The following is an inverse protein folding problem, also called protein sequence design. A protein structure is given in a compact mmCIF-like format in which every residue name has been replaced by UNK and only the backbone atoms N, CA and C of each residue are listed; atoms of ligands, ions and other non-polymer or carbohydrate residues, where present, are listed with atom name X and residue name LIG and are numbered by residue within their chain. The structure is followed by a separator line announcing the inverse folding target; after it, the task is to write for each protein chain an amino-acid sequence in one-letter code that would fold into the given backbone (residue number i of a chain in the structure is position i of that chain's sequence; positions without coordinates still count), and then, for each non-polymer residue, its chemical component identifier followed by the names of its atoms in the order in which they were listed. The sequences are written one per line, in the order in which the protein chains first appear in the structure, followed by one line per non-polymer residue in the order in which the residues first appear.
data_IF_318730906226
#
_entry.id   IF_318730906226
#
_cell.length_a   1.000
_cell.length_b   1.000
_cell.length_c   1.000
_cell.angle_alpha   90.00
_cell.angle_beta   90.00
_cell.angle_gamma   90.00
#
_symmetry.space_group_name_H-M   'P 1'
#
loop_
_entity.id
_entity.type
_entity.pdbx_description
1 polymer ?
#
# COMPACT_ATOMS: atom_id res chain seq x y z
N UNK A 1 -3.23 -8.68 -17.03
CA UNK A 1 -2.20 -9.40 -16.94
C UNK A 1 -1.91 -10.03 -15.67
N UNK A 2 -1.77 -10.81 -15.16
CA UNK A 2 -1.50 -11.05 -13.15
C UNK A 2 -0.26 -10.75 -12.84
N UNK A 3 0.14 -9.49 -12.08
CA UNK A 3 1.22 -8.58 -11.60
C UNK A 3 1.54 -8.99 -10.03
N UNK A 4 2.70 -9.68 -9.66
CA UNK A 4 2.72 -9.95 -7.96
C UNK A 4 2.50 -8.76 -7.58
N UNK A 5 3.51 -7.41 -8.25
CA UNK A 5 3.72 -6.18 -7.11
C UNK A 5 2.69 -5.80 -6.92
N UNK A 6 1.73 -5.73 -8.05
CA UNK A 6 0.66 -4.97 -7.73
C UNK A 6 -0.06 -5.35 -6.64
N UNK A 7 -0.96 -6.93 -6.83
CA UNK A 7 -1.30 -7.99 -6.08
C UNK A 7 -0.89 -7.71 -4.63
N UNK A 8 0.76 -7.45 -4.16
CA UNK A 8 1.19 -7.46 -2.56
C UNK A 8 1.00 -5.89 -2.33
N UNK A 9 1.11 -4.94 -3.07
CA UNK A 9 1.05 -3.81 -2.83
C UNK A 9 -0.26 -3.11 -2.15
N UNK A 10 -1.59 -3.73 -3.24
CA UNK A 10 -2.97 -3.08 -3.00
C UNK A 10 -3.07 -3.90 -2.07
N UNK A 11 -3.11 -5.06 -1.63
CA UNK A 11 -3.31 -5.68 -0.31
C UNK A 11 -2.86 -5.35 0.68
N UNK A 12 -1.71 -5.03 0.71
CA UNK A 12 -0.89 -4.72 1.88
C UNK A 12 -1.65 -3.19 2.31
N UNK A 13 -1.67 -1.92 1.09
CA UNK A 13 -2.22 -1.15 1.52
C UNK A 13 -3.44 -0.84 1.75
N UNK A 14 -5.08 -1.80 1.38
CA UNK A 14 -6.15 -1.90 1.46
C UNK A 14 -5.83 -2.67 3.16
N UNK A 15 -5.30 -3.47 3.79
CA UNK A 15 -4.80 -4.17 4.92
C UNK A 15 -5.08 -2.59 6.06
N UNK A 16 -4.01 -1.82 5.08
CA UNK A 16 -3.54 -0.53 6.30
C UNK A 16 -5.24 0.12 6.30
N UNK A 17 -5.06 0.43 5.18
CA UNK A 17 -6.87 1.88 5.15
C UNK A 17 -8.07 0.68 5.83
N UNK A 18 -7.94 -0.34 5.96
CA UNK A 18 -9.08 -1.23 6.88
C UNK A 18 -8.78 -1.26 8.16
N UNK A 19 -7.74 -0.54 8.57
CA UNK A 19 -7.25 -1.09 9.70
C UNK A 19 -6.89 -2.40 10.47
N UNK A 20 -6.72 -3.30 9.10
CA UNK A 20 -6.63 -4.91 9.48
C UNK A 20 -5.23 -5.22 9.97
N UNK A 21 -4.12 -4.42 8.87
CA UNK A 21 -2.82 -4.32 9.37
C UNK A 21 -2.64 -3.16 10.14
N UNK A 22 -1.15 -2.75 10.93
CA UNK A 22 -0.18 -2.11 11.24
C UNK A 22 0.82 -1.22 10.51
N UNK A 23 1.23 -0.45 10.50
CA UNK A 23 2.88 -0.32 10.35
C UNK A 23 4.18 -1.67 10.63
N UNK A 24 3.67 -2.05 11.56
CA UNK A 24 5.04 -2.73 12.36
C UNK A 24 4.30 -4.95 10.81
N UNK A 25 3.41 -4.60 10.97
CA UNK A 25 3.05 -5.76 10.36
C UNK A 25 3.41 -5.52 8.80
N UNK A 26 2.96 -4.59 8.51
CA UNK A 26 3.26 -4.36 6.83
C UNK A 26 4.76 -4.17 6.32
N UNK A 27 5.84 -4.14 7.52
CA UNK A 27 6.72 -3.21 7.11
C UNK A 27 7.60 -4.93 7.32
N UNK A 28 7.34 -5.44 8.21
CA UNK A 28 7.52 -7.30 8.56
C UNK A 28 7.38 -8.06 6.59
N UNK A 29 6.05 -7.46 6.53
CA UNK A 29 5.36 -8.50 5.10
C UNK A 29 6.34 -8.02 3.82
N UNK A 30 6.42 -6.68 3.87
CA UNK A 30 6.75 -5.98 2.46
C UNK A 30 8.49 -6.74 2.45
N UNK A 31 8.79 -6.11 3.49
CA UNK A 31 10.52 -6.86 3.64
C UNK A 31 10.36 -8.22 3.03
N UNK A 32 9.86 -9.11 3.84
CA UNK A 32 9.82 -10.62 3.25
C UNK A 32 9.86 -11.03 1.70
N UNK A 33 8.62 -10.26 1.17
CA UNK A 33 8.13 -10.17 0.15
C UNK A 33 9.46 -9.74 -1.15
N UNK A 34 10.28 -8.75 -0.76
CA UNK A 34 11.10 -7.97 -1.16
C UNK A 34 11.88 -9.36 -0.97
N UNK A 35 12.60 -9.79 -0.08
CA UNK A 35 13.71 -10.69 0.13
C UNK A 35 13.54 -12.22 -0.24
N UNK A 36 11.96 -12.63 -0.92
CA UNK A 36 11.88 -13.87 -1.55
C UNK A 36 12.05 -13.61 -3.10
N UNK A 37 12.17 -12.18 -3.50
CA UNK A 37 11.69 -11.90 -4.55
C UNK A 37 11.09 -11.77 -5.27
N UNK A 38 9.34 -11.57 -4.68
CA UNK A 38 8.21 -11.63 -4.89
C UNK A 38 7.79 -10.15 -5.13
N UNK A 39 8.01 -9.43 -4.49
CA UNK A 39 8.28 -7.24 -5.23
C UNK A 39 9.76 -7.49 -5.33
N UNK A 40 9.63 -6.21 -6.04
CA UNK A 40 11.09 -5.48 -6.29
C UNK A 40 10.74 -3.89 -5.30
N UNK A 41 12.38 -3.46 -5.31
CA UNK A 41 12.60 -2.30 -4.86
C UNK A 41 11.69 -1.44 -4.74
N UNK A 42 11.31 -1.06 -6.18
CA UNK A 42 10.53 0.38 -6.36
C UNK A 42 9.08 -0.20 -5.54
N UNK A 43 8.44 -1.19 -5.63
CA UNK A 43 7.52 -1.27 -4.82
C UNK A 43 7.24 -1.60 -3.38
N UNK A 44 8.20 -2.03 -3.02
CA UNK A 44 8.73 -1.81 -1.33
C UNK A 44 8.75 -0.49 -0.83
N UNK A 45 9.60 0.83 -1.84
CA UNK A 45 9.37 1.94 -1.87
C UNK A 45 8.23 2.81 -1.42
N UNK A 46 7.30 2.26 -2.89
CA UNK A 46 5.79 2.40 -2.80
C UNK A 46 5.05 2.52 -1.63
N UNK A 47 5.06 0.92 -0.81
CA UNK A 47 4.38 0.82 -0.10
C UNK A 47 4.58 1.60 1.37
N UNK A 48 6.01 1.70 1.60
CA UNK A 48 6.98 1.86 2.47
C UNK A 48 6.22 3.65 2.91
N UNK A 49 6.26 4.47 1.57
CA UNK A 49 6.19 5.37 1.59
C UNK A 49 4.90 6.02 1.73
N UNK A 50 3.81 5.14 1.18
CA UNK A 50 2.11 5.32 1.26
C UNK A 50 2.24 5.09 2.59
N UNK A 51 2.72 4.60 3.42
CA UNK A 51 2.25 4.01 5.16
C UNK A 51 2.88 4.96 6.20
N UNK A 52 3.98 5.94 5.88
CA UNK A 52 4.74 6.83 6.09
C UNK A 52 3.95 8.19 5.83
N UNK A 53 3.80 7.96 4.41
CA UNK A 53 2.37 9.66 4.52
C UNK A 53 1.10 9.68 4.83
N UNK A 54 0.64 8.37 5.60
CA UNK A 54 -0.68 8.14 6.15
C UNK A 54 -0.83 7.77 7.44
N UNK A 55 0.28 7.68 8.35
CA UNK A 55 0.31 7.57 9.64
C UNK A 55 0.28 8.96 10.93
N UNK A 56 -0.88 8.45 11.48
CA UNK A 56 -1.53 7.47 12.32
C UNK A 56 -2.45 7.44 11.15
N UNK A 57 -3.61 6.24 10.99
CA UNK A 57 -4.46 5.73 10.25
C UNK A 57 -5.07 6.84 9.40
N UNK A 58 -4.87 6.70 8.17
CA UNK A 58 -5.91 7.62 7.87
C UNK A 58 -7.25 7.58 7.82
N UNK A 59 -8.19 8.45 7.62
CA UNK A 59 -9.22 8.25 8.23
C UNK A 59 -10.28 8.09 6.88
N UNK A 60 -10.99 6.67 6.90
CA UNK A 60 -11.29 6.50 5.36
C UNK A 60 -12.34 7.14 4.59
N UNK A 61 -12.82 8.48 5.53
CA UNK A 61 -13.55 9.10 4.23
C UNK A 61 -12.43 10.04 3.89
N UNK A 62 -11.02 10.22 3.92
CA UNK A 62 -10.10 11.12 3.32
C UNK A 62 -9.77 10.10 2.13
N UNK A 63 -9.52 9.25 2.21
CA UNK A 63 -8.78 8.19 1.14
C UNK A 63 -9.43 8.01 0.16
N UNK A 64 -10.75 7.77 -0.21
CA UNK A 64 -11.41 8.19 -1.17
C UNK A 64 -11.37 9.26 -2.15
N UNK A 65 -11.83 10.34 -1.17
CA UNK A 65 -11.75 11.52 -1.73
C UNK A 65 -10.48 11.69 -2.48
N UNK A 66 -9.39 11.13 -2.64
CA UNK A 66 -8.35 10.97 -3.48
C UNK A 66 -8.15 10.71 -4.37
N UNK A 67 -8.47 9.71 -4.33
CA UNK A 67 -8.83 8.50 -5.37
C UNK A 67 -10.04 8.90 -6.60
N UNK A 68 -11.04 9.68 -5.91
CA UNK A 68 -12.00 10.18 -7.07
C UNK A 68 -11.35 11.29 -7.47
N UNK A 69 -10.36 12.32 -7.12
CA UNK A 69 -10.15 13.48 -7.55
C UNK A 69 -8.82 13.11 -8.34
N UNK A 70 -7.94 11.78 -8.99
CA UNK A 70 -7.04 11.52 -9.74
C UNK A 70 -7.99 10.99 -11.26
N UNK A 71 -8.92 10.89 -11.22
CA UNK A 71 -9.72 10.42 -12.11
C UNK A 71 -9.53 11.66 -13.27
N UNK A 72 -8.64 11.77 -14.30
CA UNK A 72 -8.38 12.74 -15.77
C UNK A 72 -10.30 13.02 -16.37
N UNK A 73 -10.83 13.82 -16.11
CA UNK A 73 -12.09 14.10 -16.98
C UNK A 73 -11.86 13.80 -18.61
N UNK A 74 -12.36 12.41 -18.91
CA UNK A 74 -12.18 12.58 -20.60
C UNK A 74 -13.49 13.39 -20.71
#
# INVERSE_FOLDING_TARGET
MFSMDDFVKENLIEGYLTKSFNKTQINIFSLNYLRQGMIDQETFEEITKFIEENEPYPDKESVEEVEENEEPEK
#
